data_IF_619198843270
#
_entry.id   IF_619198843270
#
_cell.length_a   1.000
_cell.length_b   1.000
_cell.length_c   1.000
_cell.angle_alpha   90.00
_cell.angle_beta   90.00
_cell.angle_gamma   90.00
#
_symmetry.space_group_name_H-M   'P 1'
#
loop_
_entity.id
_entity.type
_entity.pdbx_description
1 polymer ?
#
# COMPACT_ATOMS: atom_id res chain seq x y z
N UNK A 1 -49.53 -12.76 -34.28
CA UNK A 1 -48.64 -12.23 -34.16
C UNK A 1 -48.24 -12.11 -32.42
N UNK A 2 -47.82 -12.80 -31.73
CA UNK A 2 -46.85 -13.09 -30.94
C UNK A 2 -45.39 -12.63 -30.80
N UNK A 3 -45.74 -11.15 -29.99
CA UNK A 3 -44.40 -10.01 -29.63
C UNK A 3 -43.66 -10.38 -28.22
N UNK A 4 -42.84 -10.86 -28.11
CA UNK A 4 -42.05 -11.59 -27.01
C UNK A 4 -41.61 -10.71 -26.80
N UNK A 5 -41.64 -10.00 -25.21
CA UNK A 5 -40.97 -8.81 -24.63
C UNK A 5 -39.55 -9.19 -24.18
N UNK A 6 -38.68 -8.85 -24.53
CA UNK A 6 -37.28 -8.86 -24.05
C UNK A 6 -36.96 -8.23 -22.78
N UNK A 7 -37.20 -8.92 -21.37
CA UNK A 7 -36.43 -8.04 -20.64
C UNK A 7 -35.34 -8.04 -20.43
N UNK A 8 -34.60 -7.05 -20.76
CA UNK A 8 -32.89 -6.64 -20.36
C UNK A 8 -32.62 -6.62 -18.88
N UNK A 9 -32.11 -7.65 -18.18
CA UNK A 9 -31.79 -7.22 -17.12
C UNK A 9 -30.40 -6.67 -17.35
N UNK A 10 -30.27 -5.64 -16.63
CA UNK A 10 -29.06 -4.53 -16.18
C UNK A 10 -28.06 -5.87 -15.20
N UNK A 11 -27.49 -6.18 -15.50
CA UNK A 11 -25.89 -6.42 -14.33
C UNK A 11 -25.60 -5.26 -13.70
N UNK A 12 -25.89 -4.80 -12.80
CA UNK A 12 -25.16 -4.11 -12.09
C UNK A 12 -23.23 -4.64 -11.59
N UNK A 13 -22.96 -3.47 -12.10
CA UNK A 13 -21.04 -3.88 -12.11
C UNK A 13 -20.71 -3.89 -9.98
N UNK A 14 -20.27 -4.71 -9.58
CA UNK A 14 -20.18 -4.65 -8.06
C UNK A 14 -19.09 -2.72 -8.16
N UNK A 15 -19.36 -2.10 -7.49
CA UNK A 15 -18.39 -1.04 -7.28
C UNK A 15 -17.24 -1.33 -6.51
N UNK A 16 -16.11 -0.92 -7.34
CA UNK A 16 -14.54 -1.14 -6.55
C UNK A 16 -14.24 -0.85 -5.30
N UNK A 17 -14.27 -1.32 -4.12
CA UNK A 17 -13.92 -0.48 -3.05
C UNK A 17 -12.51 0.42 -3.41
N UNK A 18 -12.43 1.70 -3.22
CA UNK A 18 -11.35 2.09 -3.31
C UNK A 18 -10.21 2.14 -2.61
N UNK A 19 -8.86 1.77 -2.76
CA UNK A 19 -8.14 1.34 -1.80
C UNK A 19 -7.55 2.24 -0.48
N UNK A 20 -8.29 3.66 -0.71
CA UNK A 20 -8.28 4.65 0.07
C UNK A 20 -8.85 4.44 1.30
N UNK A 21 -9.95 4.17 1.22
CA UNK A 21 -11.21 3.59 2.38
C UNK A 21 -10.50 2.49 2.85
N UNK A 22 -9.23 1.91 2.98
CA UNK A 22 -9.05 1.32 3.72
C UNK A 22 -8.44 1.02 5.18
N UNK A 23 -8.66 0.18 5.76
CA UNK A 23 -9.06 1.22 7.41
C UNK A 23 -8.09 -0.22 8.01
N UNK A 24 -6.90 -0.17 8.57
CA UNK A 24 -6.13 -1.21 8.89
C UNK A 24 -4.55 -0.68 8.98
N UNK A 25 -3.82 -2.18 9.03
CA UNK A 25 -2.08 -2.12 9.28
C UNK A 25 -1.82 -1.49 7.80
N UNK A 26 -0.08 -1.51 7.77
CA UNK A 26 0.59 -1.12 6.82
C UNK A 26 0.57 -2.06 5.90
N UNK A 27 0.77 -3.51 6.59
CA UNK A 27 1.56 -4.73 5.53
C UNK A 27 0.49 -5.25 5.21
N UNK A 28 -0.84 -5.47 5.22
CA UNK A 28 -1.63 -5.73 4.56
C UNK A 28 -2.24 -4.78 3.40
N UNK A 29 -2.29 -3.34 3.58
CA UNK A 29 -2.26 -2.83 3.19
C UNK A 29 -1.45 -2.69 1.70
N UNK A 30 -0.15 -2.50 1.99
CA UNK A 30 1.04 -2.80 1.25
C UNK A 30 1.01 -4.03 0.14
N UNK A 31 0.76 -4.83 0.87
CA UNK A 31 0.24 -6.58 -0.13
C UNK A 31 -0.94 -6.17 -0.81
N UNK A 32 -1.79 -5.09 -0.69
CA UNK A 32 -3.17 -4.78 -1.88
C UNK A 32 -2.75 -4.03 -2.75
N UNK A 33 -1.63 -2.69 -2.55
CA UNK A 33 -1.68 -1.99 -2.86
C UNK A 33 -0.41 -2.31 -3.91
N UNK A 34 0.59 -2.90 -3.74
CA UNK A 34 1.98 -3.13 -4.69
C UNK A 34 1.60 -4.66 -5.31
N UNK A 35 0.65 -5.29 -4.68
CA UNK A 35 1.01 -7.07 -5.28
C UNK A 35 2.01 -7.50 -4.73
N UNK A 36 2.69 -7.07 -3.69
CA UNK A 36 4.05 -7.80 -3.08
C UNK A 36 3.65 -8.83 -2.24
N UNK A 37 4.12 -9.83 -1.92
CA UNK A 37 3.15 -10.70 -1.00
C UNK A 37 4.11 -10.54 0.38
N UNK A 38 3.87 -9.19 1.12
CA UNK A 38 4.30 -9.32 2.49
C UNK A 38 3.52 -9.94 3.32
N UNK A 39 4.45 -10.20 4.48
CA UNK A 39 3.79 -11.13 5.42
C UNK A 39 4.63 -10.92 6.73
N UNK A 40 4.41 -10.70 8.11
CA UNK A 40 4.51 -10.85 9.21
C UNK A 40 5.08 -9.26 9.60
N UNK A 41 6.02 -9.04 10.59
CA UNK A 41 6.09 -7.91 11.15
C UNK A 41 6.73 -6.39 9.89
N UNK A 42 6.47 -5.69 9.84
CA UNK A 42 7.02 -4.65 9.25
C UNK A 42 8.94 -4.67 8.36
N UNK A 43 9.19 -4.53 9.63
CA UNK A 43 10.24 -4.16 9.82
C UNK A 43 11.19 -5.63 9.27
N UNK A 44 10.75 -7.00 9.27
CA UNK A 44 11.44 -8.63 9.33
C UNK A 44 11.80 -8.28 7.26
N UNK A 45 10.94 -7.72 6.35
CA UNK A 45 10.48 -7.60 4.77
C UNK A 45 11.53 -7.58 4.49
N UNK A 46 12.65 -6.60 4.63
CA UNK A 46 13.83 -6.12 3.47
C UNK A 46 14.50 -7.71 3.80
N UNK A 47 14.81 -8.32 4.46
CA UNK A 47 15.23 -10.10 4.78
C UNK A 47 15.00 -10.60 4.44
N UNK A 48 13.36 -10.95 4.43
CA UNK A 48 12.80 -11.49 3.45
C UNK A 48 12.69 -11.41 2.09
N UNK A 49 12.00 -10.33 1.71
CA UNK A 49 12.34 -10.19 0.40
C UNK A 49 13.69 -10.88 -0.63
N UNK A 50 14.40 -11.17 0.13
CA UNK A 50 15.79 -11.73 -0.34
C UNK A 50 15.52 -12.99 -1.22
N UNK A 51 16.16 -12.66 -2.68
CA UNK A 51 16.00 -14.63 -3.11
C UNK A 51 14.42 -14.21 -3.33
N UNK A 52 13.56 -13.26 -3.57
CA UNK A 52 12.22 -13.46 -3.89
C UNK A 52 11.79 -11.85 -4.51
N UNK A 53 12.58 -11.28 -4.02
CA UNK A 53 12.11 -9.69 -4.92
C UNK A 53 13.20 -9.39 -5.04
N UNK A 54 13.60 -8.56 -6.15
CA UNK A 54 14.49 -7.34 -6.31
C UNK A 54 14.54 -6.40 -5.23
N UNK A 55 15.52 -6.19 -4.99
CA UNK A 55 16.12 -5.42 -3.70
C UNK A 55 17.64 -4.24 -4.26
N UNK A 56 16.91 -3.26 -3.93
CA UNK A 56 18.10 -1.79 -4.11
C UNK A 56 17.66 -0.82 -3.39
N UNK A 57 18.64 0.73 -3.67
CA UNK A 57 17.95 1.95 -3.33
C UNK A 57 17.48 2.71 -4.45
N UNK A 58 17.76 2.00 -5.65
CA UNK A 58 16.84 2.97 -6.51
C UNK A 58 15.60 3.09 -6.53
N UNK A 59 14.36 3.58 -6.62
CA UNK A 59 13.43 3.82 -6.37
C UNK A 59 12.75 3.32 -7.67
N UNK A 60 11.00 2.95 -7.77
CA UNK A 60 10.24 2.27 -8.69
C UNK A 60 9.11 2.52 -7.85
N UNK A 61 8.30 3.11 -9.38
CA UNK A 61 6.90 3.02 -8.91
C UNK A 61 5.79 1.38 -8.20
N UNK A 62 5.60 1.39 -7.27
CA UNK A 62 4.67 -0.03 -6.81
C UNK A 62 5.69 -0.41 -6.23
N UNK A 63 6.89 -0.05 -5.82
CA UNK A 63 8.16 -0.62 -4.91
C UNK A 63 7.41 -0.48 -3.52
N UNK A 64 8.33 -1.15 -2.70
CA UNK A 64 7.81 -1.16 -0.73
C UNK A 64 9.10 -0.81 -0.18
N UNK A 65 8.98 0.57 0.44
CA UNK A 65 10.24 0.97 1.29
C UNK A 65 9.94 -0.04 2.92
N UNK A 66 10.79 -0.77 3.13
CA UNK A 66 10.78 -1.15 4.84
C UNK A 66 11.51 -0.29 5.16
N UNK A 67 11.04 0.36 6.69
CA UNK A 67 11.32 0.76 7.73
C UNK A 67 11.41 0.16 8.84
N UNK A 68 13.04 0.80 9.55
CA UNK A 68 13.63 -0.58 10.54
C UNK A 68 12.60 -0.26 11.77
N UNK A 69 12.75 -1.23 12.93
CA UNK A 69 12.11 -1.25 13.86
C UNK A 69 12.77 0.09 14.52
N UNK A 70 12.13 0.55 15.50
CA UNK A 70 12.96 2.10 16.81
C UNK A 70 11.83 1.80 17.82
N UNK A 71 12.22 2.58 18.64
CA UNK A 71 11.38 2.69 19.84
C UNK A 71 9.93 3.38 19.55
N UNK A 72 9.63 4.21 18.58
CA UNK A 72 8.41 4.68 17.84
C UNK A 72 7.63 3.54 17.22
N UNK A 73 8.67 2.27 16.43
CA UNK A 73 8.31 2.24 15.88
C UNK A 73 8.25 0.57 16.16
N UNK A 74 7.99 -0.32 17.31
CA UNK A 74 8.46 -1.34 17.70
C UNK A 74 8.36 -2.89 16.19
N UNK A 75 7.36 -2.51 15.45
CA UNK A 75 7.19 -3.55 14.25
C UNK A 75 7.68 -2.89 13.37
N UNK A 76 8.19 -1.76 12.93
CA UNK A 76 8.69 -1.18 11.69
C UNK A 76 7.77 -0.66 11.25
N UNK A 77 8.11 -0.42 9.33
CA UNK A 77 6.60 0.02 8.76
C UNK A 77 6.94 -0.36 7.27
N UNK A 78 5.91 -0.59 6.65
CA UNK A 78 6.35 -0.06 5.17
C UNK A 78 5.59 0.73 4.53
N UNK A 79 5.78 1.37 3.36
CA UNK A 79 4.90 2.05 2.31
C UNK A 79 5.19 1.82 1.01
N UNK A 80 4.25 1.88 0.33
CA UNK A 80 4.13 1.85 -1.50
C UNK A 80 4.50 3.02 -1.78
N UNK A 81 5.88 3.46 -3.06
CA UNK A 81 6.23 4.24 -4.02
C UNK A 81 5.05 4.38 -4.76
N UNK A 82 4.21 5.74 -4.56
CA UNK A 82 3.75 6.24 -5.31
C UNK A 82 3.93 6.55 -6.55
N UNK A 83 4.63 7.48 -6.46
CA UNK A 83 5.65 8.57 -7.58
C UNK A 83 6.93 8.58 -7.22
N UNK A 84 8.18 8.79 -7.98
CA UNK A 84 9.54 8.68 -7.69
C UNK A 84 9.46 10.08 -8.34
N UNK A 85 10.01 11.23 -7.29
CA UNK A 85 10.39 12.71 -7.82
C UNK A 85 11.57 13.14 -8.23
N UNK A 86 12.67 12.14 -7.76
CA UNK A 86 14.16 11.96 -7.78
C UNK A 86 14.91 10.93 -7.21
N UNK A 87 16.06 11.06 -7.51
CA UNK A 87 16.67 9.54 -7.26
C UNK A 87 16.80 9.10 -5.58
N UNK A 88 16.16 10.36 -5.16
CA UNK A 88 16.16 9.98 -3.44
C UNK A 88 14.92 10.85 -2.85
N UNK A 89 14.39 10.93 -3.39
CA UNK A 89 12.74 11.82 -3.28
C UNK A 89 12.15 10.60 -3.69
N UNK A 90 11.02 10.35 -3.27
CA UNK A 90 9.80 9.56 -3.52
C UNK A 90 8.54 10.54 -3.07
N UNK A 91 7.16 9.97 -2.88
CA UNK A 91 6.05 10.01 -2.62
C UNK A 91 5.27 8.85 -2.65
N UNK A 92 5.09 8.31 -1.13
CA UNK A 92 4.65 7.30 -0.95
C UNK A 92 3.33 7.74 -0.58
N UNK A 93 2.49 5.68 -0.16
CA UNK A 93 1.24 6.07 0.10
C UNK A 93 1.28 4.93 1.17
N UNK A 94 0.59 5.17 2.76
CA UNK A 94 0.60 3.52 3.49
C UNK A 94 -0.77 4.06 4.63
N UNK A 95 -0.84 3.07 5.61
CA UNK A 95 -1.50 3.03 6.35
C UNK A 95 -1.32 2.83 8.01
N UNK A 96 -1.96 3.19 8.72
CA UNK A 96 -1.33 3.42 10.32
C UNK A 96 -0.32 3.57 10.78
N UNK A 97 0.11 5.34 9.96
CA UNK A 97 0.81 5.44 10.17
C UNK A 97 0.65 6.84 11.41
N UNK A 98 0.05 7.51 11.40
CA UNK A 98 -0.63 8.91 11.97
C UNK A 98 -2.08 8.51 12.57
N UNK A 99 -1.87 9.23 13.72
CA UNK A 99 -3.49 8.90 14.50
C UNK A 99 -3.98 10.48 13.73
N UNK A 100 -5.21 9.84 13.45
CA UNK A 100 -6.35 11.04 12.85
C UNK A 100 -7.57 10.78 13.94
N UNK A 101 -8.03 12.32 14.69
CA UNK A 101 -9.19 11.97 15.89
C UNK A 101 -8.96 10.58 16.13
N UNK A 102 -7.67 10.64 16.77
CA UNK A 102 -7.19 9.45 17.90
C UNK A 102 -7.38 8.63 17.70
N UNK A 103 -7.89 8.02 16.30
CA UNK A 103 -7.92 6.61 16.16
C UNK A 103 -6.51 6.56 14.82
N UNK A 104 -6.36 5.56 14.58
CA UNK A 104 -5.36 4.88 13.31
C UNK A 104 -5.93 3.49 12.49
N UNK A 105 -5.04 3.59 11.10
CA UNK A 105 -5.34 2.81 10.15
C UNK A 105 -5.87 3.47 9.09
N UNK A 106 -6.01 4.38 9.00
CA UNK A 106 -6.16 4.99 7.83
C UNK A 106 -5.61 5.53 6.77
N UNK A 107 -5.46 5.41 5.46
CA UNK A 107 -4.56 5.55 4.43
C UNK A 107 -4.45 6.99 4.27
N UNK A 108 -2.71 7.17 4.60
CA UNK A 108 -2.09 8.54 4.00
C UNK A 108 -1.25 8.66 2.54
N UNK A 109 -1.66 9.03 1.83
CA UNK A 109 -1.37 9.68 0.54
C UNK A 109 -0.12 10.12 -0.10
N UNK A 110 0.55 10.26 -0.53
CA UNK A 110 1.39 11.72 -1.06
C UNK A 110 2.71 12.26 -0.39
N UNK A 111 2.73 11.38 0.87
CA UNK A 111 3.71 11.83 1.77
C UNK A 111 5.26 11.40 1.30
N UNK A 112 6.11 12.85 0.73
CA UNK A 112 7.11 12.79 0.68
C UNK A 112 8.00 12.15 1.59
N UNK A 113 8.76 11.33 1.29
CA UNK A 113 10.08 10.78 1.44
C UNK A 113 11.16 11.31 0.97
N UNK A 114 12.15 11.82 2.21
CA UNK A 114 13.00 12.29 1.86
C UNK A 114 14.34 11.41 1.74
N UNK A 115 15.47 11.57 1.25
CA UNK A 115 16.73 10.34 1.78
C UNK A 115 16.53 8.82 1.72
N UNK A 116 15.72 8.74 0.75
CA UNK A 116 15.20 7.10 0.68
C UNK A 116 16.55 6.18 1.46
N UNK A 117 15.95 4.81 2.66
CA UNK A 117 17.06 4.57 3.50
C UNK A 117 17.65 3.35 2.75
#
# INVERSE_FOLDING_TARGET
MLSILGAAALVAAPASASILNYVGECVPFARAASGIQIWGDAWTWWSQAASKYQRGQAPEVGAVVAFAKSGALPLGHVSVVSRVIEPRVVMVTHANWSRFDGKRGQVEQRHVLLDLP
#
